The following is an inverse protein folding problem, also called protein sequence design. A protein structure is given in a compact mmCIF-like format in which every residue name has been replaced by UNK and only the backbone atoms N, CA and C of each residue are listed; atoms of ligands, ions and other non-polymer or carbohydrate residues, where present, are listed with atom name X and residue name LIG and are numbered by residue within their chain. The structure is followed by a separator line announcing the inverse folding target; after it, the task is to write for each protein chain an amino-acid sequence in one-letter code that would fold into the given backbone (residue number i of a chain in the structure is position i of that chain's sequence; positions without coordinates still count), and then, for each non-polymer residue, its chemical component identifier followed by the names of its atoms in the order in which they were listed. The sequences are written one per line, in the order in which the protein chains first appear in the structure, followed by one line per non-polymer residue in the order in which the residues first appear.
data_IF_460660058383
#
_entry.id   IF_460660058383
#
_cell.length_a   1.000
_cell.length_b   1.000
_cell.length_c   1.000
_cell.angle_alpha   90.00
_cell.angle_beta   90.00
_cell.angle_gamma   90.00
#
_symmetry.space_group_name_H-M   'P 1'
#
loop_
_entity.id
_entity.type
_entity.pdbx_description
1 polymer ?
#
# COMPACT_ATOMS: atom_id res chain seq x y z
N UNK A 1 -14.59 -10.85 12.57
CA UNK A 1 -14.14 -11.08 12.11
C UNK A 1 -13.32 -10.48 11.22
N UNK A 2 -14.65 -9.33 10.21
CA UNK A 2 -13.89 -8.29 9.99
C UNK A 2 -13.10 -7.17 10.28
N UNK A 3 -13.29 -6.89 11.19
CA UNK A 3 -12.38 -6.08 12.02
C UNK A 3 -11.16 -6.00 12.28
N UNK A 4 -10.59 -7.25 12.34
CA UNK A 4 -9.33 -7.99 12.49
C UNK A 4 -8.52 -7.49 10.88
N UNK A 5 -9.36 -7.63 9.75
CA UNK A 5 -9.11 -7.77 8.12
C UNK A 5 -8.65 -6.44 7.85
N UNK A 6 -9.72 -5.66 8.43
CA UNK A 6 -9.73 -3.63 8.41
C UNK A 6 -8.57 -3.39 8.72
N UNK A 7 -8.10 -3.93 10.12
CA UNK A 7 -7.07 -3.32 10.55
C UNK A 7 -5.86 -4.15 10.14
N UNK A 8 -5.46 -4.83 9.75
CA UNK A 8 -4.34 -5.42 8.59
C UNK A 8 -4.11 -5.09 7.80
N UNK A 9 -5.34 -4.69 6.79
CA UNK A 9 -5.29 -3.74 5.56
C UNK A 9 -5.27 -2.18 5.86
N UNK A 10 -5.61 -1.53 7.17
CA UNK A 10 -5.19 -0.45 7.17
C UNK A 10 -3.33 -0.17 7.46
N UNK A 11 -2.94 -1.30 8.34
CA UNK A 11 -1.51 -1.35 8.55
C UNK A 11 -0.86 -1.19 7.09
N UNK A 12 -1.14 -2.66 6.47
CA UNK A 12 -0.34 -2.70 5.08
C UNK A 12 -0.59 -1.38 4.14
N UNK A 13 -1.85 -0.82 3.62
CA UNK A 13 -1.86 0.33 3.47
C UNK A 13 -0.95 1.54 3.84
N UNK A 14 -0.96 1.73 4.98
CA UNK A 14 0.12 2.45 5.58
C UNK A 14 1.32 2.53 5.29
N UNK A 15 1.90 0.88 5.53
CA UNK A 15 3.00 0.81 5.67
C UNK A 15 3.64 1.18 3.75
N UNK A 16 2.49 0.70 2.81
CA UNK A 16 2.81 0.79 1.69
C UNK A 16 2.94 2.23 1.12
N UNK A 17 2.53 3.43 1.86
CA UNK A 17 2.95 5.20 1.73
C UNK A 17 4.30 5.10 2.26
N UNK A 18 4.64 4.46 3.23
CA UNK A 18 5.68 4.90 4.07
C UNK A 18 6.96 3.92 2.73
N UNK A 19 6.58 2.95 2.03
CA UNK A 19 7.78 2.80 1.40
C UNK A 19 7.68 2.99 -0.30
N UNK A 20 6.25 4.00 -0.52
CA UNK A 20 6.69 4.55 -1.68
C UNK A 20 7.15 5.80 -1.90
N UNK A 21 7.43 6.18 -1.07
CA UNK A 21 8.20 7.75 -0.21
C UNK A 21 9.62 7.26 0.08
N UNK A 22 9.86 6.01 0.38
CA UNK A 22 11.09 5.96 0.15
C UNK A 22 11.42 5.13 -1.21
N UNK A 23 10.87 4.43 -2.01
CA UNK A 23 10.88 4.41 -3.24
C UNK A 23 10.94 6.02 -4.15
N UNK A 24 10.56 6.53 -3.99
CA UNK A 24 10.49 8.02 -4.75
C UNK A 24 11.98 8.70 -4.01
N UNK A 25 12.33 9.18 -2.91
CA UNK A 25 13.35 9.51 -2.56
C UNK A 25 14.64 9.05 -2.94
N UNK A 26 14.71 7.62 -2.97
CA UNK A 26 15.78 6.84 -3.52
C UNK A 26 15.97 6.80 -5.29
N UNK A 27 14.53 6.78 -5.80
CA UNK A 27 14.69 7.54 -7.42
C UNK A 27 15.43 8.77 -7.71
N UNK A 28 14.75 9.64 -6.63
CA UNK A 28 15.62 11.05 -6.81
C UNK A 28 17.04 11.01 -6.38
N UNK A 29 17.50 11.18 -5.20
CA UNK A 29 18.55 11.29 -5.01
C UNK A 29 19.73 9.82 -5.53
N UNK A 30 18.76 8.69 -5.53
CA UNK A 30 20.30 7.17 -6.14
C UNK A 30 19.74 7.03 -7.44
N UNK A 31 20.55 7.44 -8.39
CA UNK A 31 19.98 7.45 -10.08
C UNK A 31 20.42 6.15 -10.78
N UNK A 32 21.51 5.37 -10.19
CA UNK A 32 22.19 4.18 -10.78
C UNK A 32 21.57 3.22 -10.82
N UNK A 33 20.43 2.74 -10.12
CA UNK A 33 19.61 1.64 -10.47
C UNK A 33 18.15 1.81 -10.43
N UNK A 34 17.58 2.78 -11.57
CA UNK A 34 16.38 3.07 -11.69
C UNK A 34 15.26 2.44 -11.69
N UNK A 35 16.19 1.37 -12.59
CA UNK A 35 14.91 0.05 -12.06
C UNK A 35 14.62 -0.49 -11.09
N UNK A 36 15.18 -0.52 -10.09
CA UNK A 36 15.07 -0.92 -8.55
C UNK A 36 14.42 -0.20 -8.40
N UNK A 37 14.27 0.93 -8.00
CA UNK A 37 13.45 1.99 -7.27
C UNK A 37 12.38 1.98 -7.94
N UNK A 38 11.95 1.64 -9.49
CA UNK A 38 10.87 1.58 -9.93
C UNK A 38 9.92 0.63 -9.46
N UNK A 39 10.43 -0.89 -9.42
CA UNK A 39 10.21 -2.06 -8.79
C UNK A 39 9.10 -1.92 -7.43
N UNK A 40 9.98 -1.16 -6.41
CA UNK A 40 10.00 -0.73 -5.34
C UNK A 40 8.72 0.52 -5.22
N UNK A 41 8.37 1.26 -6.05
CA UNK A 41 7.31 1.98 -6.45
C UNK A 41 6.26 1.19 -6.84
N UNK A 42 6.28 -0.09 -7.77
CA UNK A 42 5.11 -0.76 -8.22
C UNK A 42 4.83 -1.59 -7.44
N UNK A 43 5.94 -2.12 -6.80
CA UNK A 43 4.95 -3.12 -5.21
C UNK A 43 4.74 -2.31 -4.22
N UNK A 44 5.14 -1.13 -4.23
CA UNK A 44 4.06 -0.60 -3.03
C UNK A 44 2.70 0.10 -3.38
N UNK A 45 2.23 0.30 -4.70
CA UNK A 45 1.11 0.61 -5.54
C UNK A 45 0.36 -0.65 -5.24
N UNK A 46 0.97 -1.57 -6.04
CA UNK A 46 0.10 -2.85 -5.76
C UNK A 46 -0.09 -2.84 -3.89
N UNK A 47 0.61 -2.99 -2.87
CA UNK A 47 0.24 -3.38 -1.58
C UNK A 47 -0.68 -2.41 -1.28
N UNK A 48 -0.72 -0.73 -1.67
CA UNK A 48 -1.37 -0.46 -1.47
C UNK A 48 -2.82 -0.17 -1.82
N UNK A 49 -3.10 -0.63 -3.02
CA UNK A 49 -4.62 -0.94 -3.69
C UNK A 49 -4.95 -2.31 -3.15
N UNK A 50 -4.46 -3.08 -2.63
CA UNK A 50 -4.76 -4.38 -2.24
C UNK A 50 -4.83 -3.76 -0.46
N UNK A 51 -4.55 -3.03 0.58
CA UNK A 51 -4.49 -3.20 1.60
C UNK A 51 -5.92 -2.06 1.95
N UNK A 52 -6.11 -0.88 0.87
CA UNK A 52 -6.87 -0.14 0.23
C UNK A 52 -8.17 -0.67 0.03
N UNK A 53 -8.00 -1.76 -1.24
CA UNK A 53 -9.60 -2.36 -0.88
C UNK A 53 -9.89 -3.18 0.00
N UNK A 54 -9.09 -3.73 0.88
CA UNK A 54 -9.53 -4.85 1.59
C UNK A 54 -9.77 -4.10 2.96
N UNK A 55 -9.79 -2.02 3.17
CA UNK A 55 -11.02 -1.64 4.02
C UNK A 55 -11.68 -1.42 3.18
N UNK A 56 -12.00 -0.88 1.83
CA UNK A 56 -13.12 -0.86 1.55
C UNK A 56 -14.36 -1.80 1.10
N UNK A 57 -14.14 -2.62 1.00
CA UNK A 57 -14.67 -4.33 0.90
C UNK A 57 -15.18 -4.40 2.03
N UNK A 58 -14.56 -3.89 3.75
CA UNK A 58 -15.29 -4.17 4.89
C UNK A 58 -16.36 -2.81 4.72
N UNK A 59 -16.38 -1.87 4.58
CA UNK A 59 -17.25 -0.24 4.40
C UNK A 59 -18.36 -1.10 3.28
N UNK A 60 -18.13 -1.68 2.43
CA UNK A 60 -19.22 -2.27 1.55
C UNK A 60 -20.13 -3.22 1.90
N UNK A 61 -19.30 -4.22 2.79
CA UNK A 61 -19.94 -5.09 3.48
C UNK A 61 -20.48 -4.76 4.77
N UNK A 62 -20.14 -3.86 5.77
CA UNK A 62 -20.70 -3.57 7.04
C UNK A 62 -21.63 -2.08 6.80
N UNK A 63 -22.27 -2.54 5.53
CA UNK A 63 -23.41 -1.63 5.55
C UNK A 63 -24.51 -2.50 5.37
N UNK A 64 -24.36 -3.77 5.09
CA UNK A 64 -25.46 -4.55 5.06
C UNK A 64 -26.32 -4.80 6.55
N UNK A 65 -26.75 -3.51 7.01
CA UNK A 65 -27.40 -3.63 8.22
C UNK A 65 -29.28 -3.70 8.00
#
# INVERSE_FOLDING_TARGET
MGEFLVFAGAIIAFMSVIAFLFGIVRLIFISDDKKLSLKIILYAVIAFVIGFGTCAANFSLGGMH
#
